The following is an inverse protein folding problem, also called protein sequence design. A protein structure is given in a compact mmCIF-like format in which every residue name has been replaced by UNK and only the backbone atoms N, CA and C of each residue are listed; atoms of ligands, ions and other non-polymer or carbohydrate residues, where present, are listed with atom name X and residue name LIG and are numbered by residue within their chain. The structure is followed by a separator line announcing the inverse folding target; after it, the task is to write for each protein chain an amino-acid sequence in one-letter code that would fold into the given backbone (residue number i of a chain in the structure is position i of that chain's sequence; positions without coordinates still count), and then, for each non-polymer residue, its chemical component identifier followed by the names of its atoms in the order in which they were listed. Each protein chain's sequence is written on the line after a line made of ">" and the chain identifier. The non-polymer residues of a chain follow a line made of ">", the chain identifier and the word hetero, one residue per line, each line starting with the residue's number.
data_IF_180940268054
#
_entry.id   IF_180940268054
#
_cell.length_a   1.000
_cell.length_b   1.000
_cell.length_c   1.000
_cell.angle_alpha   90.00
_cell.angle_beta   90.00
_cell.angle_gamma   90.00
#
_symmetry.space_group_name_H-M   'P 1'
#
loop_
_entity.id
_entity.type
_entity.pdbx_description
1 polymer ?
#
# COMPACT_ATOMS: atom_id res chain seq x y z
N UNK A 1 -4.63 4.13 -3.09
CA UNK A 1 -4.69 3.95 -4.59
C UNK A 1 -4.17 4.93 -5.27
N UNK A 2 -4.90 6.15 -5.02
CA UNK A 2 -4.34 7.72 -5.51
C UNK A 2 -2.77 8.30 -4.81
N UNK A 3 -2.87 8.11 -3.68
CA UNK A 3 -1.01 8.53 -3.91
C UNK A 3 -0.13 7.25 -4.33
N UNK A 4 -0.52 6.45 -4.67
CA UNK A 4 0.66 5.34 -4.95
C UNK A 4 0.42 5.29 -6.77
N UNK A 5 -0.65 5.68 -7.14
CA UNK A 5 -0.49 5.91 -8.44
C UNK A 5 0.41 7.59 -8.82
N UNK A 6 0.74 8.10 -8.04
CA UNK A 6 1.76 9.54 -8.45
C UNK A 6 3.28 9.07 -8.32
N UNK A 7 3.70 8.31 -8.07
CA UNK A 7 5.16 7.75 -8.05
C UNK A 7 5.21 6.60 -8.71
N UNK A 8 6.16 6.86 -9.51
CA UNK A 8 6.80 5.97 -10.61
C UNK A 8 7.05 4.18 -10.19
N UNK A 9 7.56 4.28 -8.84
CA UNK A 9 8.02 2.87 -8.14
C UNK A 9 6.93 2.38 -8.16
N UNK A 10 6.94 0.64 -8.67
CA UNK A 10 6.21 -0.16 -8.39
C UNK A 10 6.24 -0.73 -7.19
N UNK A 11 4.74 -0.48 -6.12
CA UNK A 11 3.98 -0.63 -4.91
C UNK A 11 3.42 -1.89 -4.79
N UNK A 12 4.02 -2.67 -3.96
CA UNK A 12 3.10 -4.10 -3.89
C UNK A 12 2.78 -3.74 -2.47
N UNK A 13 1.44 -4.41 -2.37
CA UNK A 13 0.74 -5.02 -1.02
C UNK A 13 0.91 -6.21 -0.35
N UNK A 14 1.18 -7.13 0.38
CA UNK A 14 1.07 -8.30 0.89
C UNK A 14 0.30 -8.29 2.28
N UNK A 15 -0.75 -9.24 2.33
CA UNK A 15 -1.47 -9.49 2.93
C UNK A 15 -1.94 -10.88 2.62
N UNK A 16 -1.86 -11.73 4.45
CA UNK A 16 -2.02 -12.98 4.40
C UNK A 16 -1.31 -13.93 3.51
N UNK A 17 -0.01 -13.87 2.84
CA UNK A 17 0.65 -13.95 1.78
C UNK A 17 -0.14 -14.08 0.23
N UNK A 18 -0.78 -13.17 0.42
CA UNK A 18 -1.23 -12.45 -1.17
C UNK A 18 -0.68 -11.54 -1.35
N UNK A 19 0.05 -10.98 -2.23
CA UNK A 19 0.87 -9.89 -2.51
C UNK A 19 0.02 -9.44 -4.24
N UNK A 20 -0.29 -8.31 -3.92
CA UNK A 20 -1.56 -7.50 -4.60
C UNK A 20 -0.60 -5.69 -5.07
N UNK A 21 -0.72 -5.08 -6.50
CA UNK A 21 -0.13 -3.87 -6.99
C UNK A 21 -0.98 -2.92 -6.38
N UNK A 22 -1.23 -2.16 -5.07
CA UNK A 22 -1.32 -0.75 -4.29
C UNK A 22 -1.64 0.09 -5.46
N UNK A 23 -1.33 0.13 -6.68
CA UNK A 23 -1.85 1.15 -7.44
C UNK A 23 -2.60 0.52 -7.99
N UNK A 24 -3.34 -0.59 -8.25
CA UNK A 24 -4.53 -1.35 -8.45
C UNK A 24 -5.43 -1.05 -6.79
N UNK A 25 -6.61 -0.78 -7.67
CA UNK A 25 -7.98 -0.43 -6.91
C UNK A 25 -8.52 -1.73 -6.36
N UNK A 26 -8.37 -2.42 -7.23
CA UNK A 26 -9.28 -3.90 -7.73
C UNK A 26 -9.15 -4.95 -6.74
N UNK A 27 -7.27 -4.97 -6.84
CA UNK A 27 -6.60 -5.45 -5.54
C UNK A 27 -6.82 -4.91 -3.66
N UNK A 28 -6.22 -4.07 -3.87
CA UNK A 28 -6.79 -3.69 -2.30
C UNK A 28 -8.12 -4.34 -2.01
N UNK A 29 -8.84 -3.61 -2.86
CA UNK A 29 -10.49 -4.26 -2.31
C UNK A 29 -10.58 -5.45 -1.62
N UNK A 30 -10.07 -6.41 -2.87
CA UNK A 30 -10.52 -7.58 -2.80
C UNK A 30 -9.30 -8.44 -1.79
N UNK A 31 -8.43 -7.62 -1.10
CA UNK A 31 -7.48 -8.20 0.15
C UNK A 31 -8.39 -7.78 1.41
N UNK A 32 -9.66 -6.84 1.73
CA UNK A 32 -10.52 -6.84 2.36
C UNK A 32 -9.32 -6.81 3.56
N UNK A 33 -8.81 -6.00 3.52
CA UNK A 33 -7.50 -5.33 4.60
C UNK A 33 -8.25 -5.22 5.90
N UNK A 34 -8.84 -5.52 6.94
CA UNK A 34 -9.66 -4.98 7.79
C UNK A 34 -8.74 -4.48 8.76
N UNK A 35 -9.08 -3.24 9.79
CA UNK A 35 -8.59 -2.40 10.96
C UNK A 35 -8.26 -3.95 11.25
N UNK A 36 -6.38 -3.53 12.04
CA UNK A 36 -5.76 -4.27 12.58
C UNK A 36 -5.27 -5.69 11.54
N UNK A 37 -5.07 -5.73 10.93
CA UNK A 37 -4.85 -6.12 9.29
C UNK A 37 -3.44 -6.31 9.46
N UNK A 38 -2.13 -7.16 10.21
CA UNK A 38 -0.76 -7.15 9.87
C UNK A 38 -0.59 -7.51 7.75
N UNK A 39 0.11 -5.87 7.28
CA UNK A 39 0.42 -5.92 6.09
C UNK A 39 1.34 -5.45 6.04
N UNK A 40 2.29 -6.03 4.93
CA UNK A 40 3.81 -5.39 4.32
C UNK A 40 3.66 -5.01 2.81
N UNK A 41 4.07 -3.66 3.23
CA UNK A 41 4.59 -3.07 1.98
C UNK A 41 5.97 -2.89 1.07
N UNK A 42 5.93 -3.17 -0.01
CA UNK A 42 6.99 -3.62 -0.51
C UNK A 42 7.06 -2.01 -2.24
N UNK A 43 8.01 -1.60 -2.05
CA UNK A 43 8.07 -0.16 -2.72
C UNK A 43 9.41 -0.67 -3.51
N UNK A 44 9.55 -0.54 -5.06
CA UNK A 44 11.12 -0.88 -5.74
C UNK A 44 10.89 0.41 -6.67
N UNK A 45 11.69 1.02 -6.86
CA UNK A 45 12.19 2.23 -7.67
C UNK A 45 12.42 3.14 -7.21
N UNK A 46 12.95 4.18 -7.92
CA UNK A 46 13.89 5.44 -7.66
C UNK A 46 13.27 6.60 -6.64
N UNK A 47 11.86 6.37 -6.24
CA UNK A 47 10.93 6.87 -5.26
C UNK A 47 10.30 6.05 -3.97
N UNK A 48 11.20 4.93 -3.69
CA UNK A 48 10.68 3.80 -3.41
C UNK A 48 10.26 4.76 -1.59
N UNK A 49 11.65 5.64 -1.02
CA UNK A 49 11.00 6.04 0.41
C UNK A 49 10.13 6.57 0.19
N UNK A 50 10.02 7.53 -1.36
CA UNK A 50 9.15 8.96 -0.53
C UNK A 50 7.87 8.23 -0.90
N UNK A 51 7.41 6.87 -1.65
CA UNK A 51 6.52 6.21 -2.12
C UNK A 51 5.84 5.73 -0.45
N UNK A 52 6.62 4.79 0.09
CA UNK A 52 6.52 4.18 1.79
C UNK A 52 5.85 5.31 2.79
N UNK A 53 6.61 6.08 2.48
CA UNK A 53 6.21 7.54 3.88
C UNK A 53 5.31 7.67 3.22
N UNK A 54 4.53 8.37 2.06
CA UNK A 54 3.04 8.70 2.09
C UNK A 54 1.97 7.95 1.80
N UNK A 55 2.62 6.67 1.77
CA UNK A 55 1.65 5.46 1.94
C UNK A 55 1.08 4.95 3.34
N UNK A 56 2.15 5.43 3.79
CA UNK A 56 1.91 5.25 5.28
C UNK A 56 1.35 5.99 6.42
N UNK A 57 1.84 7.63 6.13
CA UNK A 57 0.76 8.64 6.48
C UNK A 57 -0.64 8.60 5.80
N UNK A 58 -1.00 8.11 4.88
CA UNK A 58 -2.65 7.40 3.94
C UNK A 58 -2.63 6.78 4.91
N UNK A 59 -2.39 6.10 5.05
CA UNK A 59 -2.83 4.24 5.84
C UNK A 59 -3.06 4.54 7.23
N UNK A 60 -2.49 5.75 8.18
CA UNK A 60 -2.35 6.14 9.34
C UNK A 60 -3.36 7.02 9.54
N UNK A 61 -3.53 8.04 8.50
CA UNK A 61 -5.01 9.21 8.02
C UNK A 61 -6.41 8.25 8.04
N UNK A 62 -6.57 7.49 7.36
CA UNK A 62 -7.47 6.66 6.81
C UNK A 62 -7.69 5.44 8.16
N UNK A 63 -6.93 5.73 9.51
CA UNK A 63 -6.82 4.54 10.54
C UNK A 63 -7.05 2.94 10.28
N UNK A 64 -6.21 2.72 9.47
CA UNK A 64 -6.08 1.58 8.39
C UNK A 64 -5.00 0.79 8.93
N UNK A 65 -3.88 1.40 9.47
CA UNK A 65 -2.63 1.00 9.96
C UNK A 65 -2.10 2.13 11.04
N UNK A 66 -1.49 1.22 12.18
CA UNK A 66 -0.68 2.23 12.88
C UNK A 66 0.75 2.28 12.83
#
# INVERSE_FOLDING_TARGET
>A
VQTASKFDSDIQLEYNGKKVNLKSIMGVMSLGVGKDAEITIYADGSDETDAIQSITDVLSKEGLAE
#
